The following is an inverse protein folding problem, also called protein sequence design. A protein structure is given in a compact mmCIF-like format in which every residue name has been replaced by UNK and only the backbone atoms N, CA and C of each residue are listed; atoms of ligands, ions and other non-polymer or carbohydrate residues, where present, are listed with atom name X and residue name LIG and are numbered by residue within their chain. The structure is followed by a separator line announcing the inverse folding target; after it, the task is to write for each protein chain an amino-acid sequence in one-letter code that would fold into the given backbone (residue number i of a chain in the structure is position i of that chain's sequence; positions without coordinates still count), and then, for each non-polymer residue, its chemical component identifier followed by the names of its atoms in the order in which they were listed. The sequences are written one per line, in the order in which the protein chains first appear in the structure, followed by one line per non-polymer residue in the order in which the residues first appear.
data_IF_806886277557
#
_entry.id   IF_806886277557
#
_cell.length_a   1.000
_cell.length_b   1.000
_cell.length_c   1.000
_cell.angle_alpha   90.00
_cell.angle_beta   90.00
_cell.angle_gamma   90.00
#
_symmetry.space_group_name_H-M   'P 1'
#
loop_
_entity.id
_entity.type
_entity.pdbx_description
1 polymer ?
#
# COMPACT_ATOMS: atom_id res chain seq x y z
N UNK A 1 12.65 22.99 1.00
CA UNK A 1 12.33 21.51 1.57
C UNK A 1 11.13 20.80 1.10
N UNK A 2 10.75 19.67 0.52
CA UNK A 2 9.95 19.08 -0.09
C UNK A 2 8.98 18.58 1.02
N UNK A 3 7.65 18.61 1.60
CA UNK A 3 7.30 18.08 2.43
C UNK A 3 6.71 16.94 1.43
N UNK A 4 7.25 15.82 1.85
CA UNK A 4 6.37 14.47 1.10
C UNK A 4 5.00 14.27 1.72
N UNK A 5 3.94 14.77 1.25
CA UNK A 5 2.75 14.88 1.65
C UNK A 5 2.52 13.10 1.82
N UNK A 6 2.92 12.16 1.97
CA UNK A 6 2.34 10.72 2.04
C UNK A 6 1.40 10.27 3.28
N UNK A 7 0.37 9.82 3.24
CA UNK A 7 -0.49 9.36 3.96
C UNK A 7 -0.20 7.57 4.40
N UNK A 8 -0.24 7.68 5.79
CA UNK A 8 0.02 5.57 6.29
C UNK A 8 -1.29 5.18 5.83
N UNK A 9 -1.07 4.10 5.42
CA UNK A 9 -2.51 3.25 5.12
C UNK A 9 -1.74 1.60 5.55
N UNK A 10 -2.92 0.64 5.83
CA UNK A 10 -2.39 -0.76 6.39
C UNK A 10 -2.93 -1.99 5.09
N UNK A 11 -2.44 -2.55 4.89
CA UNK A 11 -2.39 -3.94 4.08
C UNK A 11 -1.95 -4.89 4.98
N UNK A 12 -2.82 -6.10 4.81
CA UNK A 12 -2.23 -7.64 5.25
C UNK A 12 -1.51 -8.69 4.37
N UNK A 13 -0.83 -8.91 4.43
CA UNK A 13 0.15 -9.80 3.81
C UNK A 13 -0.05 -11.38 2.90
N UNK A 14 -0.39 -11.06 1.82
CA UNK A 14 -0.75 -11.78 0.96
C UNK A 14 0.13 -13.47 1.45
N UNK A 15 0.91 -13.67 2.00
CA UNK A 15 1.97 -14.48 2.34
C UNK A 15 1.60 -14.99 3.62
N UNK A 16 1.83 -14.35 4.58
CA UNK A 16 1.59 -15.15 6.19
C UNK A 16 0.39 -14.57 6.91
N UNK A 17 -0.38 -13.42 6.01
CA UNK A 17 -1.74 -12.87 6.48
C UNK A 17 -1.49 -11.92 7.62
N UNK A 18 -0.03 -11.50 7.80
CA UNK A 18 -0.03 -10.45 9.07
C UNK A 18 0.14 -9.17 8.22
N UNK A 19 -0.69 -8.43 9.21
CA UNK A 19 -0.75 -6.41 8.97
C UNK A 19 0.15 -6.08 8.88
N UNK A 20 0.34 -5.14 7.69
CA UNK A 20 1.48 -3.87 7.72
C UNK A 20 1.17 -2.69 7.72
N UNK A 21 1.98 -2.12 7.50
CA UNK A 21 2.14 0.16 7.14
C UNK A 21 2.65 0.20 6.39
N UNK A 22 2.29 1.09 5.40
CA UNK A 22 2.73 1.52 4.17
C UNK A 22 2.70 2.98 4.02
N UNK A 23 2.93 3.93 3.36
CA UNK A 23 2.88 4.83 2.98
C UNK A 23 2.65 5.20 1.00
N UNK A 24 1.24 5.80 1.29
CA UNK A 24 0.49 6.22 -0.11
C UNK A 24 1.19 7.61 -0.66
N UNK A 25 1.83 8.25 -1.69
CA UNK A 25 1.54 9.41 -1.85
C UNK A 25 0.59 9.93 -2.74
N UNK A 26 -0.11 10.53 -2.43
CA UNK A 26 -1.29 11.21 -3.46
C UNK A 26 -0.87 11.86 -4.40
N UNK A 27 0.12 12.36 -4.39
CA UNK A 27 0.26 12.96 -6.01
C UNK A 27 0.82 12.31 -6.86
N UNK A 28 1.11 11.08 -7.23
CA UNK A 28 1.02 10.05 -8.09
C UNK A 28 -0.23 9.17 -8.46
N UNK A 29 -1.06 9.98 -8.18
CA UNK A 29 -2.84 9.73 -9.04
C UNK A 29 -3.28 8.98 -7.81
N UNK A 30 -4.78 8.86 -8.55
CA UNK A 30 -6.01 8.17 -7.64
C UNK A 30 -5.49 6.46 -7.65
N UNK A 31 -4.61 5.84 -8.31
CA UNK A 31 -4.30 5.19 -8.47
C UNK A 31 -2.84 4.20 -8.58
N UNK A 32 -2.50 3.67 -7.76
CA UNK A 32 -1.08 3.24 -7.61
C UNK A 32 -0.60 1.47 -7.99
N UNK A 33 0.42 1.48 -8.06
CA UNK A 33 0.91 -0.12 -7.78
C UNK A 33 2.55 -0.54 -7.80
N UNK A 34 3.01 -0.63 -7.00
CA UNK A 34 4.24 -1.08 -6.28
C UNK A 34 4.37 -2.41 -5.39
N UNK A 35 5.41 -2.72 -5.50
CA UNK A 35 6.30 -3.75 -5.14
C UNK A 35 6.51 -3.18 -3.36
N UNK A 36 6.43 -4.07 -2.11
CA UNK A 36 6.52 -3.44 -0.69
C UNK A 36 6.41 -4.99 -0.01
N UNK A 37 7.88 -5.19 0.50
CA UNK A 37 8.02 -6.33 1.08
C UNK A 37 7.63 -6.75 2.61
N UNK A 38 6.80 -7.50 3.14
CA UNK A 38 6.42 -7.91 4.31
C UNK A 38 7.56 -7.75 5.84
N UNK A 39 6.80 -6.86 6.48
CA UNK A 39 8.10 -6.47 7.18
C UNK A 39 8.22 -7.25 8.36
N UNK A 40 7.28 -8.88 8.40
CA UNK A 40 7.32 -10.02 9.31
C UNK A 40 7.98 -11.14 8.17
N UNK A 41 7.47 -10.95 7.22
CA UNK A 41 8.25 -12.66 6.64
C UNK A 41 8.98 -12.15 5.56
N UNK A 42 9.25 -10.74 5.18
CA UNK A 42 9.82 -10.78 3.86
C UNK A 42 9.58 -10.82 2.82
N UNK A 43 8.59 -11.09 2.65
CA UNK A 43 8.15 -11.86 1.30
C UNK A 43 7.49 -10.54 0.11
N UNK A 44 7.85 -10.39 -1.05
CA UNK A 44 7.20 -9.28 -1.94
C UNK A 44 5.65 -9.34 -2.09
N UNK A 45 4.69 -8.14 -1.97
CA UNK A 45 3.82 -8.10 -2.01
C UNK A 45 3.30 -6.89 -3.12
N UNK A 46 2.99 -7.18 -4.05
CA UNK A 46 2.22 -6.51 -5.11
C UNK A 46 1.03 -5.67 -4.78
N UNK A 47 1.14 -4.98 -4.28
CA UNK A 47 0.36 -3.97 -3.46
C UNK A 47 -0.67 -2.70 -4.89
N UNK A 48 -1.93 -3.03 -5.04
CA UNK A 48 -2.74 -1.85 -5.97
C UNK A 48 -3.48 -1.48 -4.95
N UNK A 49 -3.06 -0.11 -5.27
CA UNK A 49 -3.70 0.97 -4.45
C UNK A 49 -4.89 1.96 -4.97
N UNK A 50 -6.06 2.19 -4.74
CA UNK A 50 -7.27 3.14 -5.18
C UNK A 50 -7.76 3.83 -4.44
N UNK A 51 -7.66 5.31 -4.81
CA UNK A 51 -8.39 6.23 -4.02
C UNK A 51 -10.52 5.96 -4.13
N UNK A 52 -10.49 5.80 -3.31
CA UNK A 52 -12.09 5.96 -2.79
C UNK A 52 -12.82 7.42 -2.41
N UNK A 53 -13.31 8.24 -2.97
CA UNK A 53 -13.80 9.68 -2.89
C UNK A 53 -14.63 9.45 -2.20
N UNK A 54 -15.71 9.04 -2.22
CA UNK A 54 -16.59 8.78 -1.59
C UNK A 54 -16.56 8.53 0.60
N UNK A 55 -15.46 7.91 0.82
CA UNK A 55 -14.75 7.53 2.22
C UNK A 55 -13.62 7.83 2.02
N UNK A 56 -12.78 9.35 1.48
CA UNK A 56 -11.99 9.89 1.34
C UNK A 56 -10.81 8.92 1.94
N UNK A 57 -10.54 7.54 1.47
CA UNK A 57 -9.54 6.99 2.32
C UNK A 57 -8.37 5.91 0.63
N UNK A 58 -7.65 5.68 1.03
CA UNK A 58 -6.98 4.74 0.29
C UNK A 58 -7.22 2.97 0.32
N UNK A 59 -7.42 2.27 -0.82
CA UNK A 59 -7.84 1.07 -0.54
C UNK A 59 -7.14 0.26 -1.24
N UNK A 60 -6.35 -0.65 -0.30
CA UNK A 60 -4.65 -1.12 -0.47
C UNK A 60 -5.48 -2.84 -0.69
N UNK A 61 -5.20 -3.50 -2.01
CA UNK A 61 -5.20 -4.85 -2.31
C UNK A 61 -3.60 -5.54 -2.44
N UNK A 62 -3.35 -6.37 -1.41
CA UNK A 62 -2.44 -7.06 -1.87
C UNK A 62 -2.36 -8.33 -2.71
N UNK A 63 -1.13 -8.78 -3.17
CA UNK A 63 -1.13 -10.20 -3.82
C UNK A 63 0.17 -10.46 -3.93
N UNK A 64 0.27 -11.63 -4.22
CA UNK A 64 1.86 -12.66 -3.98
C UNK A 64 1.96 -11.92 -5.42
N UNK A 65 3.69 -11.26 -5.16
CA UNK A 65 4.21 -11.08 -6.00
C UNK A 65 5.22 -11.83 -6.86
N UNK A 66 4.70 -12.73 -8.06
CA UNK A 66 5.64 -14.21 -8.45
C UNK A 66 7.00 -14.48 -7.52
#
# INVERSE_FOLDING_TARGET
MRQQNTTSAEYHCAYCGERNRTFVDPSQGDTQTYIEDCQVCCRPNKLSVSYDKWNEKFIIQSRQSQ
#
